data_IF_885599743254
#
_entry.id   IF_885599743254
#
_cell.length_a   1.000
_cell.length_b   1.000
_cell.length_c   1.000
_cell.angle_alpha   90.00
_cell.angle_beta   90.00
_cell.angle_gamma   90.00
#
_symmetry.space_group_name_H-M   'P 1'
#
loop_
_entity.id
_entity.type
_entity.pdbx_description
1 polymer ?
#
# COMPACT_ATOMS: atom_id res chain seq x y z
N UNK A 1 -14.49 -13.69 -1.35
CA UNK A 1 -14.00 -13.19 -0.18
C UNK A 1 -12.36 -12.23 -1.45
N UNK A 2 -11.55 -12.85 -2.00
CA UNK A 2 -10.45 -12.44 -2.77
C UNK A 2 -11.16 -11.42 -3.31
N UNK A 3 -12.02 -11.19 -4.43
CA UNK A 3 -12.45 -10.35 -5.38
C UNK A 3 -12.99 -9.39 -4.34
N UNK A 4 -13.78 -9.61 -3.34
CA UNK A 4 -14.26 -8.70 -2.47
C UNK A 4 -13.25 -7.47 -2.10
N UNK A 5 -12.11 -8.10 -1.47
CA UNK A 5 -11.04 -7.27 -1.19
C UNK A 5 -10.50 -6.21 -2.16
N UNK A 6 -9.85 -7.40 -3.12
CA UNK A 6 -9.21 -6.84 -4.45
C UNK A 6 -10.10 -5.75 -4.71
N UNK A 7 -11.85 -5.90 -5.27
CA UNK A 7 -12.59 -4.60 -5.53
C UNK A 7 -12.47 -3.15 -4.35
N UNK A 8 -12.33 -3.68 -3.30
CA UNK A 8 -12.26 -2.70 -1.88
C UNK A 8 -10.94 -1.76 -1.95
N UNK A 9 -9.56 -2.38 -2.36
CA UNK A 9 -8.23 -1.77 -2.73
C UNK A 9 -8.55 -0.96 -3.93
N UNK A 10 -9.16 -1.01 -5.31
CA UNK A 10 -9.18 -0.63 -6.09
C UNK A 10 -10.30 0.63 -5.62
N UNK A 11 -11.42 0.55 -5.00
CA UNK A 11 -12.01 1.66 -5.12
C UNK A 11 -11.74 2.51 -4.02
N UNK A 12 -11.19 1.89 -2.89
CA UNK A 12 -10.59 3.27 -1.94
C UNK A 12 -9.26 3.57 -2.63
N UNK A 13 -8.54 3.31 -3.45
CA UNK A 13 -7.17 3.66 -4.55
C UNK A 13 -7.99 4.63 -5.40
N UNK A 14 -9.29 4.69 -6.04
CA UNK A 14 -9.71 5.36 -6.74
C UNK A 14 -10.33 6.83 -6.12
N UNK A 15 -10.67 6.44 -4.50
CA UNK A 15 -11.36 7.81 -3.34
C UNK A 15 -9.72 8.08 -2.94
N UNK A 16 -8.62 7.68 -3.27
CA UNK A 16 -7.48 8.60 -2.57
C UNK A 16 -6.94 9.63 -4.28
N UNK A 17 -6.60 8.99 -4.97
CA UNK A 17 -6.50 10.05 -6.54
C UNK A 17 -7.35 10.66 -6.68
N UNK A 18 -8.95 10.67 -6.47
CA UNK A 18 -9.78 11.11 -6.77
C UNK A 18 -9.70 13.01 -5.61
N UNK A 19 -9.35 12.32 -4.39
CA UNK A 19 -9.05 13.28 -3.59
C UNK A 19 -7.93 13.97 -3.64
N UNK A 20 -6.86 13.44 -4.27
CA UNK A 20 -5.42 13.67 -4.44
C UNK A 20 -5.71 14.82 -5.36
N UNK A 21 -6.50 14.65 -6.59
CA UNK A 21 -6.64 15.56 -7.38
C UNK A 21 -7.22 16.94 -7.18
N UNK A 22 -8.24 16.57 -6.76
CA UNK A 22 -9.33 17.45 -6.49
C UNK A 22 -8.27 18.58 -5.10
N UNK A 23 -7.12 18.30 -4.62
CA UNK A 23 -6.69 18.90 -3.70
C UNK A 23 -6.92 18.92 -2.59
N UNK A 24 -7.60 18.06 -1.51
CA UNK A 24 -7.94 17.99 -0.13
C UNK A 24 -7.19 18.21 0.55
N UNK A 25 -7.14 18.69 1.62
CA UNK A 25 -5.90 18.77 2.66
C UNK A 25 -5.49 17.16 3.23
N UNK A 26 -4.78 17.25 3.54
CA UNK A 26 -3.62 15.35 4.25
C UNK A 26 -4.68 15.11 4.88
N UNK A 27 -4.95 15.27 5.92
CA UNK A 27 -6.44 14.62 7.12
C UNK A 27 -7.71 13.71 6.52
N UNK A 28 -7.91 14.59 4.69
CA UNK A 28 -9.29 13.72 4.29
C UNK A 28 -8.47 12.77 3.45
N UNK A 29 -6.67 12.63 2.89
CA UNK A 29 -6.06 11.66 2.36
C UNK A 29 -5.61 11.05 2.74
N UNK A 30 -5.38 11.15 4.35
CA UNK A 30 -5.28 10.20 5.30
C UNK A 30 -6.48 8.64 5.31
N UNK A 31 -7.63 9.43 4.97
CA UNK A 31 -8.95 7.90 5.50
C UNK A 31 -8.50 7.12 4.03
N UNK A 32 -8.69 7.40 2.95
CA UNK A 32 -8.64 6.58 1.90
C UNK A 32 -7.30 5.49 1.77
N UNK A 33 -6.09 6.56 1.82
CA UNK A 33 -4.61 5.50 2.40
C UNK A 33 -4.95 4.49 3.29
N UNK A 34 -5.07 5.23 4.24
CA UNK A 34 -5.73 3.97 5.32
C UNK A 34 -6.58 2.65 4.73
N UNK A 35 -7.73 3.09 3.90
CA UNK A 35 -8.37 2.25 3.36
C UNK A 35 -7.62 1.36 2.44
N UNK A 36 -7.10 1.83 1.61
CA UNK A 36 -6.04 0.83 0.77
C UNK A 36 -5.06 0.00 1.21
N UNK A 37 -4.38 0.57 2.34
CA UNK A 37 -3.60 -0.21 3.35
C UNK A 37 -4.38 -1.49 3.66
N UNK A 38 -5.42 -1.24 3.96
CA UNK A 38 -5.97 -2.12 4.57
C UNK A 38 -6.24 -3.06 3.79
N UNK A 39 -6.96 -3.16 2.85
CA UNK A 39 -7.81 -4.04 1.92
C UNK A 39 -6.53 -4.60 1.39
N UNK A 40 -5.76 -3.77 0.94
CA UNK A 40 -3.94 -4.44 0.60
C UNK A 40 -3.66 -5.32 1.49
N UNK A 41 -3.28 -5.15 2.96
CA UNK A 41 -2.82 -6.55 3.75
C UNK A 41 -3.87 -7.46 3.52
N UNK A 42 -4.71 -7.30 3.64
CA UNK A 42 -6.05 -8.45 3.99
C UNK A 42 -6.25 -9.22 2.82
N UNK A 43 -5.73 -8.86 1.69
CA UNK A 43 -5.69 -9.56 0.22
C UNK A 43 -4.02 -10.20 0.49
N UNK A 44 -3.13 -9.42 0.92
CA UNK A 44 -1.95 -10.81 1.06
C UNK A 44 -1.70 -11.45 1.70
N UNK A 45 -2.44 -11.36 2.93
CA UNK A 45 -2.52 -12.20 4.09
C UNK A 45 -3.31 -13.39 3.49
N UNK A 46 -4.50 -13.35 3.11
CA UNK A 46 -5.02 -14.34 2.11
C UNK A 46 -4.05 -15.08 1.05
N UNK A 47 -3.84 -14.57 0.20
CA UNK A 47 -2.70 -14.79 -0.66
C UNK A 47 -1.22 -15.67 -0.24
N UNK A 48 -0.77 -15.31 0.67
CA UNK A 48 0.26 -15.42 1.15
C UNK A 48 -0.25 -17.39 2.46
N UNK A 49 -1.41 -16.50 2.98
CA UNK A 49 -1.88 -18.10 3.62
C UNK A 49 -2.46 -19.21 2.39
N UNK A 50 -2.97 -19.26 1.19
CA UNK A 50 -3.55 -19.80 0.27
C UNK A 50 -2.47 -20.67 -1.07
N UNK A 51 -1.18 -19.66 -0.86
CA UNK A 51 -0.70 -19.62 -2.41
C UNK A 51 1.24 -20.00 -1.99
N UNK A 52 1.93 -20.94 -1.53
CA UNK A 52 3.21 -21.14 -1.49
C UNK A 52 4.17 -20.17 -2.35
N UNK A 53 3.61 -20.49 -3.52
CA UNK A 53 4.91 -19.53 -4.54
C UNK A 53 4.91 -17.60 -4.52
N UNK A 54 3.13 -17.76 -4.21
CA UNK A 54 3.47 -16.23 -3.17
C UNK A 54 3.37 -15.82 -2.01
N UNK A 55 3.98 -16.97 -1.13
CA UNK A 55 4.20 -16.70 0.40
C UNK A 55 5.89 -16.54 0.80
N UNK A 56 6.87 -17.42 -0.90
CA UNK A 56 7.99 -17.45 -0.66
C UNK A 56 8.76 -16.29 -1.87
N UNK A 57 7.97 -15.64 -2.45
CA UNK A 57 8.44 -15.14 -3.56
C UNK A 57 8.81 -13.63 -2.91
N UNK A 58 10.19 -13.40 -3.88
CA UNK A 58 10.79 -12.77 -3.37
C UNK A 58 10.76 -11.23 -4.40
N UNK A 59 9.99 -11.13 -4.86
CA UNK A 59 9.69 -9.86 -5.91
C UNK A 59 9.27 -8.75 -5.28
N UNK A 60 9.88 -7.65 -5.65
CA UNK A 60 9.65 -6.33 -5.22
C UNK A 60 8.38 -5.84 -4.95
N UNK A 61 7.23 -6.34 -5.77
CA UNK A 61 5.39 -6.20 -5.17
C UNK A 61 5.83 -6.59 -4.01
N UNK A 62 5.88 -7.91 -4.06
CA UNK A 62 5.79 -8.72 -2.47
C UNK A 62 6.53 -8.39 -1.43
N UNK A 63 7.94 -7.42 -1.78
CA UNK A 63 8.52 -6.17 -0.56
C UNK A 63 8.11 -5.31 0.05
N UNK A 64 7.21 -4.66 -1.06
CA UNK A 64 6.41 -3.25 -0.33
C UNK A 64 5.31 -3.79 -0.16
N UNK A 65 4.40 -5.21 -0.16
CA UNK A 65 3.47 -5.38 0.85
C UNK A 65 3.92 -5.82 1.74
N UNK A 66 5.60 -6.19 2.14
CA UNK A 66 5.84 -6.84 3.57
C UNK A 66 6.00 -5.28 4.59
N UNK A 67 6.66 -4.31 4.00
CA UNK A 67 6.62 -3.00 4.10
C UNK A 67 5.71 -2.69 4.30
N UNK A 68 4.12 -2.95 3.71
CA UNK A 68 2.63 -1.84 4.05
C UNK A 68 2.26 -2.95 5.18
N UNK A 69 2.98 -4.32 5.34
CA UNK A 69 2.16 -5.16 6.65
C UNK A 69 2.92 -4.16 7.94
N UNK A 70 4.39 -4.19 7.47
CA UNK A 70 4.78 -3.08 9.01
C UNK A 70 4.23 -2.02 8.73
N UNK A 71 3.81 -0.85 8.60
CA UNK A 71 3.13 0.53 8.39
C UNK A 71 1.52 0.36 8.72
N UNK A 72 0.95 -0.77 8.27
CA UNK A 72 -0.01 -1.32 9.16
C UNK A 72 -0.44 -1.85 10.51
N UNK A 73 0.54 -2.76 10.98
CA UNK A 73 0.38 -3.08 12.23
C UNK A 73 1.30 -1.94 13.13
N UNK A 74 1.99 -1.16 12.83
CA UNK A 74 2.10 0.04 13.85
C UNK A 74 1.04 0.81 13.81
N UNK A 75 0.65 1.29 12.47
CA UNK A 75 -0.61 2.05 13.25
C UNK A 75 -2.16 1.20 13.79
N UNK A 76 -2.23 -0.42 13.80
CA UNK A 76 -3.53 -0.69 14.11
C UNK A 76 -3.37 -0.52 15.98
N UNK A 77 -2.40 0.08 16.04
CA UNK A 77 -2.35 -0.18 17.86
C UNK A 77 -1.76 0.93 18.27
N UNK A 78 -2.06 2.33 17.90
CA UNK A 78 -2.11 3.71 17.77
C UNK A 78 -2.86 4.53 17.29
N UNK A 79 -2.48 5.71 17.28
CA UNK A 79 -3.21 6.67 16.05
C UNK A 79 -2.39 6.20 14.79
N UNK A 80 -3.20 6.48 13.54
CA UNK A 80 -2.62 6.38 12.37
C UNK A 80 -1.94 7.32 11.82
N UNK A 81 -0.95 7.00 12.74
CA UNK A 81 0.02 8.82 11.73
C UNK A 81 1.24 7.68 11.47
N UNK A 82 0.96 7.32 10.38
CA UNK A 82 1.90 6.91 9.56
C UNK A 82 2.71 7.67 8.45
N UNK A 83 2.82 8.66 7.92
CA UNK A 83 2.57 9.46 6.61
C UNK A 83 2.71 10.77 7.31
N UNK A 84 3.55 11.80 7.21
CA UNK A 84 3.50 13.25 7.31
C UNK A 84 3.74 13.94 5.60
N UNK A 85 3.45 14.72 5.79
CA UNK A 85 3.09 16.19 4.68
C UNK A 85 4.61 16.63 4.63
N UNK A 86 5.49 17.01 3.30
CA UNK A 86 6.27 17.58 2.67
C UNK A 86 6.53 18.43 2.56
N UNK A 87 7.11 19.92 2.49
CA UNK A 87 6.91 20.85 1.58
C UNK A 87 7.97 20.26 0.28
N UNK A 88 7.23 20.44 -0.95
CA UNK A 88 8.10 19.98 -2.03
C UNK A 88 7.54 19.83 -3.26
N UNK A 89 8.33 20.15 -4.86
CA UNK A 89 7.51 20.46 -6.05
C UNK A 89 7.83 19.11 -6.71
N UNK A 90 6.17 18.55 -6.51
CA UNK A 90 6.38 17.61 -7.84
C UNK A 90 5.01 17.54 -9.00
N UNK A 91 5.85 17.60 -10.23
CA UNK A 91 5.18 17.92 -11.22
C UNK A 91 4.77 16.74 -12.12
N UNK A 92 3.17 16.18 -12.58
CA UNK A 92 3.04 15.08 -13.84
C UNK A 92 2.91 15.73 -15.10
N UNK A 93 2.53 15.82 -16.10
CA UNK A 93 2.64 15.76 -17.48
C UNK A 93 0.81 16.04 -17.07
N UNK A 94 -0.01 16.13 -17.06
CA UNK A 94 -1.04 16.34 -17.04
C UNK A 94 -1.93 16.77 -15.22
N UNK A 95 -2.26 18.25 -15.00
CA UNK A 95 -2.89 18.11 -14.15
C UNK A 95 -2.20 18.62 -12.62
N UNK A 96 -3.02 19.69 -11.95
CA UNK A 96 -1.71 21.04 -11.42
C UNK A 96 -0.98 20.61 -10.46
N UNK A 97 -0.25 21.61 -10.58
CA UNK A 97 1.00 21.52 -9.38
C UNK A 97 0.40 21.69 -7.99
N UNK A 98 0.82 20.71 -7.22
CA UNK A 98 1.44 20.58 -5.70
C UNK A 98 3.01 20.57 -5.43
N UNK A 99 2.79 21.68 -4.44
CA UNK A 99 3.81 21.68 -3.74
C UNK A 99 4.15 21.17 -2.48
N UNK A 100 3.55 19.89 -2.43
CA UNK A 100 3.22 19.18 -1.09
C UNK A 100 2.71 17.85 -1.70
N UNK A 101 3.72 17.44 -0.67
CA UNK A 101 3.22 15.19 -0.94
C UNK A 101 3.77 14.71 -0.03
N UNK A 102 2.35 14.02 0.35
CA UNK A 102 2.17 13.20 1.44
C UNK A 102 3.45 11.98 1.27
N UNK A 103 4.44 11.67 2.35
CA UNK A 103 5.00 10.58 2.23
C UNK A 103 5.10 10.02 3.65
N UNK A 104 5.66 8.53 3.68
CA UNK A 104 5.99 7.49 4.74
C UNK A 104 7.13 8.19 5.98
N UNK A 105 6.03 7.86 7.02
CA UNK A 105 7.87 8.03 8.07
C UNK A 105 8.82 7.33 8.35
N UNK A 106 10.20 8.05 8.59
CA UNK A 106 11.20 7.06 9.14
C UNK A 106 11.26 6.33 10.86
N UNK A 107 11.11 4.72 10.64
CA UNK A 107 10.59 3.64 11.62
C UNK A 107 11.12 3.88 13.16
N UNK A 108 11.92 4.98 13.23
CA UNK A 108 12.36 5.64 14.48
C UNK A 108 11.13 7.23 14.61
N UNK A 109 10.70 7.09 13.77
CA UNK A 109 9.16 8.10 14.14
C UNK A 109 7.68 7.21 14.38
N UNK A 110 7.90 6.18 14.32
CA UNK A 110 6.77 5.48 14.10
C UNK A 110 6.23 4.80 15.33
N UNK A 111 4.55 4.93 15.40
CA UNK A 111 4.40 4.30 16.92
C UNK A 111 5.11 2.92 17.84
N UNK A 112 5.74 3.07 18.92
CA UNK A 112 6.19 1.48 19.40
C UNK A 112 5.28 0.13 18.96
N UNK A 113 6.10 -0.61 18.65
CA UNK A 113 5.65 -2.29 18.32
C UNK A 113 7.07 -3.26 18.44
N UNK A 114 6.02 -4.68 18.02
CA UNK A 114 7.12 -5.92 17.82
C UNK A 114 6.96 -6.17 16.33
N UNK A 115 7.41 -5.67 15.63
CA UNK A 115 6.95 -6.42 14.18
C UNK A 115 8.12 -7.77 13.89
N UNK A 116 7.82 -8.29 12.43
CA UNK A 116 8.49 -9.19 12.28
C UNK A 116 9.77 -8.28 11.58
N UNK A 117 11.12 -8.67 11.55
CA UNK A 117 12.25 -8.00 11.58
C UNK A 117 12.49 -7.85 9.86
N UNK A 118 11.80 -9.29 8.99
CA UNK A 118 11.85 -8.91 7.61
C UNK A 118 10.67 -7.46 7.07
N UNK A 119 9.82 -7.75 7.63
CA UNK A 119 8.74 -6.62 7.16
C UNK A 119 9.33 -5.27 8.01
N UNK A 120 10.25 -5.01 8.96
CA UNK A 120 10.73 -3.35 9.29
C UNK A 120 11.81 -3.54 8.45
N UNK A 121 12.45 -4.33 7.74
CA UNK A 121 13.86 -3.71 6.90
C UNK A 121 13.04 -3.79 5.40
N UNK A 122 11.97 -4.50 4.76
CA UNK A 122 11.50 -4.25 3.75
C UNK A 122 10.66 -2.72 3.91
N UNK A 123 9.91 -2.07 4.94
CA UNK A 123 9.61 -1.11 5.02
C UNK A 123 10.97 0.08 4.93
N UNK A 124 11.35 -0.15 5.45
CA UNK A 124 13.12 0.83 5.80
C UNK A 124 13.57 1.45 4.16
N UNK A 125 13.48 -0.22 3.44
CA UNK A 125 13.84 0.01 2.13
C UNK A 125 13.05 0.57 1.09
N UNK A 126 11.57 0.03 1.23
CA UNK A 126 11.28 0.54 0.33
C UNK A 126 9.68 1.44 0.48
N UNK A 127 9.64 1.60 1.66
CA UNK A 127 8.76 2.96 1.75
C UNK A 127 9.02 4.18 2.48
N UNK A 128 9.91 4.18 3.60
CA UNK A 128 10.50 5.57 4.52
C UNK A 128 11.00 5.82 3.77
N UNK A 129 10.53 7.65 3.56
CA UNK A 129 10.52 8.79 3.27
C UNK A 129 10.21 8.85 1.66
N UNK A 130 9.06 7.70 1.25
CA UNK A 130 8.72 7.74 -0.08
C UNK A 130 7.26 7.91 -0.31
N UNK A 131 7.20 8.72 -1.56
CA UNK A 131 5.51 9.32 -1.38
C UNK A 131 4.54 8.20 -1.30
N UNK A 132 3.79 8.31 -0.64
CA UNK A 132 2.57 7.22 -0.18
C UNK A 132 1.86 6.51 -1.34
N UNK A 133 1.56 7.65 -2.64
CA UNK A 133 1.00 7.54 -3.50
C UNK A 133 1.88 6.24 -4.51
N UNK A 134 2.98 6.39 -4.36
CA UNK A 134 4.46 5.55 -5.06
C UNK A 134 3.88 3.96 -4.30
N UNK A 135 3.91 4.00 -3.26
CA UNK A 135 3.58 2.76 -2.66
C UNK A 135 2.17 1.88 -3.33
N UNK A 136 1.13 2.74 -3.16
CA UNK A 136 -0.50 2.30 -3.48
C UNK A 136 -0.16 2.20 -5.30
N UNK A 137 0.40 2.79 -5.97
CA UNK A 137 0.89 2.26 -7.47
C UNK A 137 1.79 1.13 -7.35
N UNK A 138 2.82 0.99 -6.42
CA UNK A 138 3.51 -0.30 -7.00
C UNK A 138 2.76 -1.84 -6.16
N UNK A 139 1.69 -1.60 -5.26
CA UNK A 139 0.61 -2.35 -4.83
C UNK A 139 0.17 -2.79 -5.97
N UNK A 140 -0.93 -1.82 -6.77
CA UNK A 140 -2.03 -2.22 -7.81
C UNK A 140 -0.87 -2.88 -8.99
N UNK A 141 0.15 -2.84 -8.95
CA UNK A 141 0.81 -3.40 -10.53
C UNK A 141 1.26 -4.43 -9.79
N UNK A 142 1.57 -4.69 -8.84
CA UNK A 142 1.39 -6.26 -7.95
C UNK A 142 0.34 -7.05 -7.95
N UNK A 143 -0.91 -6.41 -7.91
CA UNK A 143 -1.98 -7.53 -7.52
C UNK A 143 -2.54 -7.69 -8.92
N UNK A 144 -2.49 -6.41 -9.89
CA UNK A 144 -2.33 -6.90 -11.60
C UNK A 144 -1.61 -7.88 -12.04
N UNK A 145 -0.26 -8.17 -11.36
CA UNK A 145 0.60 -9.11 -11.83
C UNK A 145 0.26 -10.60 -11.15
N UNK A 146 -0.13 -10.24 -10.27
CA UNK A 146 -0.99 -12.35 -9.28
C UNK A 146 -2.78 -12.15 -10.16
N UNK A 147 -3.01 -11.02 -10.75
CA UNK A 147 -4.05 -11.41 -11.34
C UNK A 147 -3.30 -12.39 -12.49
N UNK A 148 -2.69 -12.16 -13.20
CA UNK A 148 -2.27 -12.30 -14.81
C UNK A 148 -1.68 -13.64 -14.50
N UNK A 149 -0.97 -13.94 -13.47
CA UNK A 149 -0.38 -15.01 -13.00
C UNK A 149 -0.81 -16.66 -12.84
N UNK A 150 -0.80 -17.46 -14.13
CA UNK A 150 -1.37 -18.64 -13.52
C UNK A 150 -0.94 -18.84 -12.50
N UNK A 151 -2.33 -20.16 -11.71
CA UNK A 151 -1.97 -20.65 -10.79
C UNK A 151 -2.37 -19.57 -9.53
N UNK A 152 -2.20 -18.29 -9.31
CA UNK A 152 -2.33 -17.36 -8.42
C UNK A 152 -4.33 -17.32 -8.07
N UNK A 153 -4.19 -17.33 -6.90
CA UNK A 153 -5.50 -17.51 -6.37
C UNK A 153 -6.09 -16.06 -6.67
N UNK A 154 -6.09 -15.36 -7.09
CA UNK A 154 -6.41 -14.08 -8.00
C UNK A 154 -6.71 -14.09 -9.74
N UNK A 155 -6.23 -15.05 -9.87
CA UNK A 155 -6.75 -15.54 -11.50
C UNK A 155 -7.44 -16.03 -12.21
N UNK A 156 -7.72 -14.84 -12.98
CA UNK A 156 -9.08 -14.88 -13.59
C UNK A 156 -9.15 -16.09 -14.72
N UNK A 157 -9.17 -17.47 -14.45
CA UNK A 157 -8.85 -18.61 -14.95
C UNK A 157 -9.59 -20.16 -14.90
N UNK A 158 -9.99 -20.20 -13.91
CA UNK A 158 -10.87 -21.51 -13.76
C UNK A 158 -12.49 -21.01 -13.51
N UNK A 159 -12.55 -21.51 -14.31
CA UNK A 159 -14.28 -21.98 -14.64
C UNK A 159 -14.57 -22.85 -15.58
N UNK A 160 -14.24 -24.06 -15.27
CA UNK A 160 -14.38 -25.07 -16.39
C UNK A 160 -15.37 -25.70 -16.18
#
# INVERSE_FOLDING_TARGET
MLRVALHGFHSARVRYYNQLDAGHPEEHLIIPAVEVIYWGCVLDEQLEARDIVYKDCQEYGRQVMLGTRFARNRATHQLPMLVERISGFTAPIRAPLRAEETVWLPVDRLPGGRPARRQEACYKQYLAGRPVRTTLDDIASWFAAEENRVGSPLHHGQIG
#
